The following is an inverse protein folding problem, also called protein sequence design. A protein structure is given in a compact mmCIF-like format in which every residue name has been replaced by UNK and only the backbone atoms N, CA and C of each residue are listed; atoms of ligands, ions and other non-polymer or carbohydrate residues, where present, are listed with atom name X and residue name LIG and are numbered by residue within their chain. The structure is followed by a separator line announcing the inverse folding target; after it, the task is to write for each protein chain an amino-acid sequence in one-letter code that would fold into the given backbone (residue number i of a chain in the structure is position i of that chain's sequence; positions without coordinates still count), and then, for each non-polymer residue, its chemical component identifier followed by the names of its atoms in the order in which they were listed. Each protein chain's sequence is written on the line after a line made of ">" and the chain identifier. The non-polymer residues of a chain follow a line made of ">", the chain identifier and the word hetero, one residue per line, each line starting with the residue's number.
data_IF_292405240346
#
_entry.id   IF_292405240346
#
_cell.length_a   1.000
_cell.length_b   1.000
_cell.length_c   1.000
_cell.angle_alpha   90.00
_cell.angle_beta   90.00
_cell.angle_gamma   90.00
#
_symmetry.space_group_name_H-M   'P 1'
#
loop_
_entity.id
_entity.type
_entity.pdbx_description
1 polymer ?
#
# COMPACT_ATOMS: atom_id res chain seq x y z
N UNK A 1 -16.27 3.83 1.47
CA UNK A 1 -16.23 3.53 2.93
C UNK A 1 -14.46 4.12 2.77
N UNK A 2 -14.00 5.23 3.73
CA UNK A 2 -13.09 5.68 3.83
C UNK A 2 -12.42 5.57 5.02
N UNK A 3 -10.99 5.42 5.78
CA UNK A 3 -10.02 5.91 6.93
C UNK A 3 -8.93 6.64 6.69
N UNK A 4 -8.60 7.55 7.74
CA UNK A 4 -7.50 8.17 8.33
C UNK A 4 -6.08 7.50 8.36
N UNK A 5 -4.96 7.38 7.29
CA UNK A 5 -3.85 6.55 7.45
C UNK A 5 -3.35 6.58 9.01
N UNK A 6 -3.63 8.19 9.80
CA UNK A 6 -3.07 8.05 10.85
C UNK A 6 -3.75 7.42 12.15
N UNK A 7 -4.84 7.11 12.20
CA UNK A 7 -5.55 5.87 12.72
C UNK A 7 -4.79 5.09 12.94
N UNK A 8 -4.38 4.15 11.75
CA UNK A 8 -3.86 2.74 12.03
C UNK A 8 -2.72 2.95 12.69
N UNK A 9 -1.56 4.18 12.99
CA UNK A 9 0.05 4.55 13.45
C UNK A 9 -0.55 4.21 14.70
N UNK A 10 -1.41 5.05 15.16
CA UNK A 10 -2.26 5.42 16.48
C UNK A 10 -2.98 3.90 17.10
N UNK A 11 -3.98 2.82 16.55
CA UNK A 11 -3.81 1.65 16.28
C UNK A 11 -3.02 0.77 17.15
N UNK A 12 -1.85 1.07 15.45
CA UNK A 12 -0.69 -0.17 16.05
C UNK A 12 0.18 0.25 17.36
N UNK A 13 0.43 1.42 17.36
CA UNK A 13 1.15 2.14 18.63
C UNK A 13 0.27 1.49 20.34
N UNK A 14 -0.85 1.34 20.15
CA UNK A 14 -2.06 1.11 21.39
C UNK A 14 -1.73 -0.43 21.26
N UNK A 15 -1.94 -0.91 20.51
CA UNK A 15 -2.27 -2.29 20.32
C UNK A 15 -0.60 -3.20 20.56
N UNK A 16 0.35 -2.50 20.04
CA UNK A 16 2.20 -2.72 20.31
C UNK A 16 2.40 -2.82 22.03
N UNK A 17 1.40 -1.74 22.20
CA UNK A 17 2.06 -1.40 23.90
C UNK A 17 1.42 -2.26 25.07
N UNK A 18 0.44 -2.82 24.43
CA UNK A 18 -0.24 -3.71 25.48
C UNK A 18 0.12 -4.81 25.36
N UNK A 19 0.18 -5.66 23.91
CA UNK A 19 0.92 -6.42 23.46
C UNK A 19 1.96 -7.02 24.45
N UNK A 20 3.06 -6.08 24.21
CA UNK A 20 4.36 -5.90 24.96
C UNK A 20 3.77 -6.39 26.65
N UNK A 21 2.94 -4.77 27.17
CA UNK A 21 2.69 -5.23 28.99
C UNK A 21 1.63 -6.56 29.08
N UNK A 22 0.78 -7.64 28.30
CA UNK A 22 0.30 -8.27 28.49
C UNK A 22 1.31 -9.58 28.32
N UNK A 23 2.74 -9.73 27.37
CA UNK A 23 3.38 -10.54 27.30
C UNK A 23 4.49 -10.52 28.65
N UNK A 24 4.21 -9.53 29.57
CA UNK A 24 5.49 -8.87 29.91
C UNK A 24 6.85 -8.97 29.72
N UNK A 25 7.59 -8.13 28.69
CA UNK A 25 8.83 -8.12 28.49
C UNK A 25 8.80 -6.77 27.81
N UNK A 26 10.07 -6.59 27.71
CA UNK A 26 10.30 -5.51 27.82
C UNK A 26 10.70 -4.78 26.40
N UNK A 27 10.29 -3.75 25.65
CA UNK A 27 10.16 -3.44 24.50
C UNK A 27 11.56 -3.48 23.75
N UNK A 28 12.79 -3.05 24.75
CA UNK A 28 13.71 -3.04 24.29
C UNK A 28 14.60 -4.15 24.00
N UNK A 29 13.84 -5.21 24.26
CA UNK A 29 14.75 -6.57 24.22
C UNK A 29 13.95 -7.29 22.58
N UNK A 30 12.68 -6.76 21.81
CA UNK A 30 12.62 -6.63 20.25
C UNK A 30 13.56 -6.63 19.33
N UNK A 31 13.99 -7.86 18.54
CA UNK A 31 14.69 -7.13 17.42
C UNK A 31 14.19 -7.20 16.30
N UNK A 32 13.23 -8.15 16.05
CA UNK A 32 12.21 -7.71 14.59
C UNK A 32 10.66 -7.33 14.95
N UNK A 33 10.35 -6.80 13.91
CA UNK A 33 8.74 -6.54 13.59
C UNK A 33 8.02 -6.90 12.15
N UNK A 34 7.06 -7.70 12.48
CA UNK A 34 6.42 -8.29 10.83
C UNK A 34 5.22 -6.67 11.17
N UNK A 35 4.58 -6.95 9.69
CA UNK A 35 3.25 -5.81 9.75
C UNK A 35 2.22 -7.08 9.61
N UNK A 36 1.00 -6.85 9.26
CA UNK A 36 0.09 -7.13 9.16
C UNK A 36 -1.00 -6.27 8.58
N UNK A 37 -1.59 -6.10 7.46
CA UNK A 37 -2.28 -4.91 7.71
C UNK A 37 -3.69 -5.01 6.40
N UNK A 38 -4.53 -4.82 6.41
CA UNK A 38 -5.89 -4.98 5.38
C UNK A 38 -5.01 -4.20 3.92
N UNK A 39 -5.93 -5.28 3.02
CA UNK A 39 -5.37 -5.11 1.34
C UNK A 39 -5.90 -4.33 0.70
N UNK A 40 -5.71 -3.70 0.04
CA UNK A 40 -6.08 -3.11 -1.62
C UNK A 40 -6.96 -2.00 -1.04
N UNK A 41 -5.96 -1.27 -0.14
CA UNK A 41 -6.23 0.39 0.32
C UNK A 41 -5.76 1.38 -0.46
N UNK A 42 -6.21 2.44 -0.92
CA UNK A 42 -5.24 3.18 -1.70
C UNK A 42 -4.48 4.31 -0.55
N UNK A 43 -3.23 4.17 -0.56
CA UNK A 43 -3.10 5.09 -0.06
C UNK A 43 -1.87 6.34 -0.78
N UNK A 44 -2.52 7.15 -1.26
CA UNK A 44 -1.83 8.53 -1.83
C UNK A 44 -0.47 9.37 -1.04
N UNK A 45 0.41 9.12 -1.38
CA UNK A 45 1.59 10.29 -0.98
C UNK A 45 2.35 11.12 -1.54
N UNK A 46 2.49 12.51 -1.07
CA UNK A 46 3.44 12.99 -1.90
C UNK A 46 4.62 13.24 -1.77
N UNK A 47 5.29 13.91 -2.37
CA UNK A 47 7.00 13.89 -2.42
C UNK A 47 7.68 13.64 -0.88
N UNK A 48 7.04 14.31 0.21
CA UNK A 48 7.62 14.44 1.72
C UNK A 48 7.08 13.23 2.64
N UNK A 49 6.08 12.66 1.55
CA UNK A 49 5.53 11.64 2.53
C UNK A 49 3.99 11.96 2.91
N UNK A 50 3.16 12.70 3.35
CA UNK A 50 2.33 13.20 3.69
C UNK A 50 0.97 12.71 2.86
N UNK A 51 0.16 11.85 3.50
CA UNK A 51 -1.05 11.16 2.70
C UNK A 51 -1.83 12.66 2.01
N UNK A 52 -2.44 12.25 0.64
CA UNK A 52 -2.90 13.15 -0.12
C UNK A 52 -4.31 13.61 0.25
N UNK A 53 -4.93 12.16 0.63
CA UNK A 53 -6.40 11.69 0.42
C UNK A 53 -6.97 10.86 1.76
N UNK A 54 -7.81 10.78 2.10
CA UNK A 54 -7.91 9.70 3.41
C UNK A 54 -8.39 8.32 2.09
N UNK A 55 -8.03 7.26 2.78
CA UNK A 55 -7.67 6.00 2.13
C UNK A 55 -9.17 5.64 2.13
N UNK A 56 -9.58 4.56 0.45
CA UNK A 56 -10.58 3.99 0.12
C UNK A 56 -10.21 2.40 0.81
N UNK A 57 -11.20 1.85 1.35
CA UNK A 57 -10.80 0.75 1.91
C UNK A 57 -11.02 -0.38 0.68
N UNK A 58 -10.98 -1.66 0.53
CA UNK A 58 -10.97 -2.79 0.22
C UNK A 58 -12.85 -2.69 -0.46
N UNK A 59 -13.73 -2.57 0.98
CA UNK A 59 -14.83 -3.11 1.24
C UNK A 59 -15.41 -1.41 0.54
N UNK A 60 -14.72 -1.01 0.07
CA UNK A 60 -15.15 0.66 -0.65
C UNK A 60 -15.60 0.38 -1.94
N UNK A 61 -17.31 0.37 -2.16
CA UNK A 61 -17.33 0.23 -3.71
C UNK A 61 -17.89 1.12 -4.47
N UNK A 62 -17.58 2.38 -4.13
CA UNK A 62 -17.93 3.30 -5.11
C UNK A 62 -16.85 3.54 -6.57
N UNK A 63 -15.53 2.45 -6.93
CA UNK A 63 -15.23 3.03 -7.82
C UNK A 63 -15.60 1.59 -8.54
N UNK A 64 -16.65 1.38 -8.65
CA UNK A 64 -17.56 0.00 -9.41
C UNK A 64 -17.29 0.62 -11.04
N UNK A 65 -17.07 1.77 -11.24
CA UNK A 65 -17.40 2.35 -12.69
C UNK A 65 -16.05 2.29 -13.62
N UNK A 66 -15.17 2.63 -12.38
CA UNK A 66 -13.88 2.46 -12.90
C UNK A 66 -13.41 1.11 -12.91
N UNK A 67 -13.74 0.05 -11.91
CA UNK A 67 -13.22 -1.26 -12.18
C UNK A 67 -13.52 -1.57 -13.49
N UNK A 68 -14.77 -1.49 -13.94
CA UNK A 68 -15.79 -2.00 -14.97
C UNK A 68 -15.03 -1.69 -16.37
N UNK A 69 -14.89 -0.15 -16.24
CA UNK A 69 -14.00 0.69 -17.58
C UNK A 69 -12.83 -0.18 -17.45
N UNK A 70 -11.99 -0.70 -16.44
CA UNK A 70 -10.29 -0.77 -16.87
C UNK A 70 -10.67 -2.41 -17.13
N UNK A 71 -11.71 -3.38 -16.49
CA UNK A 71 -11.90 -4.51 -16.93
C UNK A 71 -12.33 -4.57 -18.32
N UNK A 72 -13.20 -3.89 -18.79
CA UNK A 72 -13.20 -3.77 -20.53
C UNK A 72 -12.44 -3.74 -21.04
N UNK A 73 -11.11 -2.31 -21.07
CA UNK A 73 -9.96 -2.02 -21.24
C UNK A 73 -9.22 -3.08 -21.64
N UNK A 74 -8.97 -4.19 -20.78
CA UNK A 74 -7.93 -5.37 -20.45
C UNK A 74 -8.29 -6.17 -21.55
N UNK A 75 -9.72 -6.04 -22.10
CA UNK A 75 -10.43 -7.23 -22.72
C UNK A 75 -11.26 -8.52 -21.76
N UNK A 76 -12.00 -7.67 -20.85
CA UNK A 76 -12.67 -8.42 -19.77
C UNK A 76 -12.14 -9.24 -19.13
N UNK A 77 -12.76 -10.14 -18.06
CA UNK A 77 -12.38 -11.33 -17.22
C UNK A 77 -10.80 -12.51 -18.49
N UNK A 78 -11.13 -12.86 -19.30
CA UNK A 78 -9.99 -13.42 -20.12
C UNK A 78 -8.92 -12.19 -20.25
N UNK A 79 -9.17 -11.20 -20.71
CA UNK A 79 -7.81 -10.37 -20.90
C UNK A 79 -6.84 -9.59 -19.48
N UNK A 80 -7.94 -9.81 -18.28
CA UNK A 80 -7.75 -9.20 -17.59
C UNK A 80 -6.60 -10.71 -16.67
N UNK A 81 -7.01 -12.01 -17.01
CA UNK A 81 -6.09 -13.31 -16.66
C UNK A 81 -4.76 -12.87 -17.63
N UNK A 82 -5.23 -12.92 -18.95
CA UNK A 82 -3.71 -12.76 -19.74
C UNK A 82 -3.16 -11.77 -18.97
N UNK A 83 -3.17 -10.82 -18.89
CA UNK A 83 -2.08 -9.39 -18.33
C UNK A 83 -1.79 -9.51 -17.00
N UNK A 84 -2.92 -9.69 -16.01
CA UNK A 84 -2.22 -9.93 -14.43
C UNK A 84 -1.87 -11.15 -13.95
N UNK A 85 -2.73 -12.54 -14.71
CA UNK A 85 -2.69 -13.58 -13.86
C UNK A 85 -4.03 -13.19 -13.18
N UNK A 86 -4.62 -12.34 -13.40
CA UNK A 86 -6.05 -12.61 -11.85
C UNK A 86 -7.21 -11.94 -13.09
N UNK A 87 -8.44 -12.12 -12.39
CA UNK A 87 -9.53 -10.82 -12.82
C UNK A 87 -9.55 -9.96 -11.47
N UNK A 88 -9.59 -8.55 -11.96
CA UNK A 88 -9.28 -7.59 -11.43
C UNK A 88 -11.02 -7.10 -10.71
N UNK A 89 -11.03 -6.88 -9.40
CA UNK A 89 -12.48 -6.70 -8.88
C UNK A 89 -12.81 -5.34 -8.58
N UNK A 90 -14.31 -5.29 -8.30
CA UNK A 90 -14.14 -3.84 -7.18
C UNK A 90 -13.74 -3.93 -5.95
N UNK A 91 -13.58 -2.82 -5.83
CA UNK A 91 -12.35 -3.12 -4.23
C UNK A 91 -10.75 -3.05 -4.53
N UNK A 92 -10.70 -3.44 -5.92
CA UNK A 92 -8.86 -3.76 -5.75
C UNK A 92 -8.31 -1.99 -5.71
N UNK A 93 -6.90 -1.63 -5.59
CA UNK A 93 -6.41 -0.34 -5.69
C UNK A 93 -6.80 0.41 -6.81
N UNK A 94 -6.56 -0.35 -8.07
CA UNK A 94 -6.46 0.09 -9.95
C UNK A 94 -7.39 0.89 -10.07
N UNK A 95 -8.94 0.77 -9.31
CA UNK A 95 -9.77 1.02 -9.55
C UNK A 95 -9.94 2.79 -8.74
N UNK A 96 -9.44 2.38 -7.37
CA UNK A 96 -9.13 3.58 -6.82
C UNK A 96 -8.39 5.25 -7.19
N UNK A 97 -7.31 4.34 -8.00
CA UNK A 97 -6.34 5.21 -8.75
C UNK A 97 -6.83 6.07 -9.27
N UNK A 98 -7.38 5.08 -10.49
CA UNK A 98 -8.72 6.02 -11.44
C UNK A 98 -9.22 6.98 -11.14
N UNK A 99 -10.07 6.41 -9.83
CA UNK A 99 -10.93 7.22 -9.20
C UNK A 99 -10.63 8.29 -8.96
N UNK A 100 -9.26 8.14 -8.26
CA UNK A 100 -8.24 9.68 -7.68
C UNK A 100 -8.03 10.70 -8.89
N UNK A 101 -7.45 10.02 -9.52
CA UNK A 101 -7.01 10.81 -10.86
C UNK A 101 -7.91 11.68 -11.49
N UNK A 102 -9.39 10.93 -11.45
CA UNK A 102 -10.90 11.67 -12.62
C UNK A 102 -10.83 12.90 -11.39
N UNK A 103 -11.34 12.70 -10.39
CA UNK A 103 -11.99 13.09 -8.77
C UNK A 103 -11.43 14.50 -8.28
N UNK A 104 -9.93 13.92 -8.39
CA UNK A 104 -9.28 15.02 -7.38
C UNK A 104 -7.20 15.17 -8.49
N UNK A 105 -7.85 16.00 -9.54
CA UNK A 105 -6.31 16.45 -10.62
C UNK A 105 -5.47 16.67 -10.22
N UNK A 106 -5.54 17.84 -9.05
CA UNK A 106 -4.84 18.74 -8.08
C UNK A 106 -4.23 18.25 -7.48
N UNK A 107 -4.74 17.56 -6.38
CA UNK A 107 -3.76 15.96 -5.49
C UNK A 107 -2.78 14.77 -6.40
N UNK A 108 -3.76 14.49 -7.34
CA UNK A 108 -3.31 13.53 -8.56
C UNK A 108 -1.66 14.31 -8.96
N UNK A 109 -1.67 15.51 -9.77
CA UNK A 109 -0.28 16.61 -9.81
C UNK A 109 0.42 16.43 -8.39
N UNK A 110 0.25 16.07 -7.56
CA UNK A 110 1.08 15.95 -6.46
C UNK A 110 1.35 14.40 -5.96
N UNK A 111 0.94 13.53 -6.42
CA UNK A 111 1.20 12.07 -5.99
C UNK A 111 2.64 11.79 -6.67
N UNK A 112 3.26 11.19 -5.62
CA UNK A 112 4.83 10.67 -5.55
C UNK A 112 4.78 9.06 -5.40
N UNK A 113 4.10 8.71 -4.75
CA UNK A 113 4.02 7.48 -4.12
C UNK A 113 2.74 6.45 -3.58
N UNK A 114 2.12 5.46 -4.56
CA UNK A 114 1.05 4.55 -4.45
C UNK A 114 1.40 3.57 -3.06
N UNK A 115 1.12 3.71 -1.89
CA UNK A 115 1.42 2.43 -1.08
C UNK A 115 0.11 2.10 -0.70
N UNK A 116 0.09 0.36 -0.22
CA UNK A 116 -0.95 -0.04 0.62
C UNK A 116 -1.03 0.22 2.22
N UNK A 117 -2.09 -0.43 2.48
CA UNK A 117 -1.98 0.26 4.21
C UNK A 117 -1.35 -0.66 4.87
N UNK A 118 -0.52 -1.41 4.76
CA UNK A 118 0.61 -2.69 5.08
C UNK A 118 1.57 -1.47 4.64
N UNK A 119 1.66 -1.34 3.31
CA UNK A 119 3.02 -0.36 3.16
C UNK A 119 3.06 0.61 3.84
N UNK A 120 2.38 1.44 4.08
CA UNK A 120 2.14 2.36 4.32
C UNK A 120 3.07 2.64 6.19
N UNK A 121 2.29 1.44 7.00
CA UNK A 121 2.86 1.17 8.16
C UNK A 121 4.41 0.75 8.02
N UNK A 122 4.48 -0.13 7.28
CA UNK A 122 6.04 -0.23 6.89
C UNK A 122 7.10 1.06 6.89
N UNK A 123 6.61 2.10 5.76
CA UNK A 123 6.86 3.60 5.61
C UNK A 123 6.88 4.33 6.89
N UNK A 124 5.91 4.10 7.68
CA UNK A 124 5.95 4.88 8.99
C UNK A 124 7.26 4.24 10.28
N UNK A 125 6.90 2.99 9.62
CA UNK A 125 8.46 2.63 10.67
C UNK A 125 9.53 2.72 10.85
N UNK A 126 9.94 2.40 9.24
CA UNK A 126 11.27 2.91 8.69
C UNK A 126 12.12 4.03 7.64
N UNK A 127 10.62 4.29 6.90
CA UNK A 127 10.97 5.05 5.74
C UNK A 127 11.36 4.95 4.84
N UNK A 128 11.39 3.34 4.54
CA UNK A 128 11.80 2.95 2.88
C UNK A 128 9.83 2.49 2.21
N UNK A 129 10.39 2.93 1.19
CA UNK A 129 8.68 3.17 -0.02
C UNK A 129 8.73 1.75 -0.48
N UNK A 130 8.25 0.60 0.13
CA UNK A 130 8.59 -0.57 -1.39
C UNK A 130 6.88 -0.98 -1.05
N UNK A 131 6.63 -2.20 -1.43
CA UNK A 131 5.54 -3.05 -1.34
C UNK A 131 5.72 -4.25 -1.56
N UNK A 132 5.14 -5.27 -1.44
CA UNK A 132 4.89 -6.97 -0.47
C UNK A 132 4.60 -7.39 -1.94
N UNK A 133 4.93 -8.35 -2.60
CA UNK A 133 4.75 -9.13 -3.63
C UNK A 133 2.88 -9.51 -3.50
N UNK A 134 2.93 -10.08 -2.53
CA UNK A 134 1.11 -10.57 -1.78
C UNK A 134 0.45 -9.85 -2.02
N UNK A 135 0.55 -8.85 -0.98
CA UNK A 135 -0.37 -6.62 -0.94
C UNK A 135 -0.25 -6.26 -2.97
N UNK A 136 0.86 -6.59 -3.30
CA UNK A 136 0.72 -6.04 -4.45
C UNK A 136 0.05 -6.22 -5.48
N UNK A 137 0.02 -7.98 -5.45
CA UNK A 137 -0.74 -8.99 -6.58
C UNK A 137 -2.38 -8.76 -6.43
N UNK A 138 -3.02 -7.57 -5.31
CA UNK A 138 -4.16 -7.17 -4.90
C UNK A 138 -4.50 -5.90 -5.58
N UNK A 139 -3.32 -5.53 -5.95
CA UNK A 139 -3.63 -4.00 -6.82
C UNK A 139 -4.33 -3.89 -7.92
N UNK A 140 -4.30 -5.18 -8.84
CA UNK A 140 -4.81 -4.76 -10.13
C UNK A 140 -3.82 -4.38 -11.05
N UNK A 141 -2.53 -4.03 -10.32
CA UNK A 141 -1.21 -3.17 -11.67
C UNK A 141 -0.43 -4.23 -11.56
N UNK A 142 -0.29 -5.19 -10.95
CA UNK A 142 1.12 -6.52 -10.36
C UNK A 142 0.68 -7.90 -11.73
N UNK A 143 1.23 -8.31 -12.38
CA UNK A 143 1.41 -9.84 -13.08
C UNK A 143 1.90 -10.34 -11.70
N UNK A 144 1.07 -11.79 -11.54
CA UNK A 144 1.61 -12.14 -10.46
C UNK A 144 2.54 -13.30 -11.15
N UNK A 145 2.56 -13.66 -12.42
CA UNK A 145 3.46 -14.41 -12.96
C UNK A 145 4.78 -14.40 -13.36
N UNK A 146 5.25 -12.92 -13.57
CA UNK A 146 6.43 -11.95 -14.00
C UNK A 146 7.04 -12.13 -12.50
N UNK A 147 6.00 -11.80 -11.44
CA UNK A 147 6.09 -10.72 -9.99
C UNK A 147 6.61 -8.97 -10.39
N UNK A 148 6.08 -8.66 -11.04
CA UNK A 148 6.38 -7.47 -11.64
C UNK A 148 5.10 -6.07 -12.06
N UNK A 149 5.18 -5.10 -11.58
CA UNK A 149 3.92 -3.75 -12.25
C UNK A 149 3.60 -4.43 -13.97
N UNK A 150 2.65 -4.53 -14.00
CA UNK A 150 2.30 -4.78 -15.60
C UNK A 150 2.30 -3.20 -15.90
N UNK A 151 3.38 -2.71 -17.05
CA UNK A 151 2.90 -1.23 -18.07
C UNK A 151 1.70 -1.70 -18.16
N UNK A 152 1.55 -2.40 -19.03
CA UNK A 152 -0.05 -2.38 -19.92
C UNK A 152 -1.58 -2.26 -18.87
N UNK A 153 -1.32 -2.71 -17.70
CA UNK A 153 -2.22 -2.05 -17.02
C UNK A 153 -1.96 -0.57 -15.95
N UNK A 154 -0.74 -0.59 -16.12
CA UNK A 154 -0.85 1.20 -15.05
C UNK A 154 -1.22 1.98 -16.98
N UNK A 155 -0.82 1.89 -17.61
CA UNK A 155 -0.48 2.20 -18.89
C UNK A 155 -2.68 2.98 -19.16
N UNK A 156 -3.03 1.95 -18.93
CA UNK A 156 -4.88 2.07 -18.62
C UNK A 156 -4.95 3.17 -18.19
N UNK A 157 -4.51 2.89 -17.16
CA UNK A 157 -5.21 4.26 -15.73
C UNK A 157 -4.43 5.74 -16.36
N UNK A 158 -2.72 5.81 -16.63
CA UNK A 158 -2.28 6.46 -16.80
C UNK A 158 -1.04 6.74 -17.42
N UNK A 159 -0.95 6.75 -18.68
CA UNK A 159 -0.05 6.76 -19.62
C UNK A 159 1.06 7.63 -19.97
N UNK A 160 0.97 8.98 -18.80
CA UNK A 160 1.82 10.33 -18.59
C UNK A 160 3.30 9.91 -18.03
N UNK A 161 3.54 8.83 -17.58
CA UNK A 161 4.27 7.77 -16.64
C UNK A 161 4.51 8.26 -15.00
N UNK A 162 3.86 9.18 -14.84
CA UNK A 162 3.53 9.69 -13.34
C UNK A 162 3.10 8.65 -12.52
N UNK A 163 1.91 7.63 -12.98
CA UNK A 163 1.66 6.69 -11.95
C UNK A 163 2.72 5.20 -11.90
N UNK A 164 3.84 5.21 -13.10
CA UNK A 164 4.83 4.26 -12.98
C UNK A 164 5.79 4.62 -12.40
N UNK A 165 5.70 6.06 -11.95
CA UNK A 165 7.28 6.18 -11.41
C UNK A 165 6.82 6.24 -9.97
N UNK A 166 5.31 6.76 -9.36
CA UNK A 166 4.45 6.24 -8.28
C UNK A 166 4.47 5.13 -7.31
N UNK A 167 4.34 3.77 -8.40
CA UNK A 167 4.88 2.93 -7.80
C UNK A 167 6.22 2.49 -7.21
N UNK A 168 5.93 1.73 -5.80
CA UNK A 168 7.14 1.44 -5.17
C UNK A 168 8.23 -0.11 -5.80
N UNK A 169 9.50 0.09 -5.76
CA UNK A 169 10.12 -1.09 -5.80
C UNK A 169 9.16 -2.14 -4.84
N UNK A 170 9.37 -3.33 -5.49
CA UNK A 170 8.73 -4.70 -4.79
C UNK A 170 9.51 -5.50 -4.53
N UNK A 171 9.28 -5.81 -3.02
CA UNK A 171 10.23 -6.94 -2.28
C UNK A 171 9.23 -8.59 -1.76
N UNK A 172 10.23 -9.04 -1.59
CA UNK A 172 9.61 -10.49 -1.19
C UNK A 172 9.02 -10.08 0.56
N UNK A 173 7.83 -10.88 0.99
CA UNK A 173 7.56 -10.71 2.12
C UNK A 173 8.98 -11.39 3.49
N UNK A 174 9.71 -12.19 2.62
CA UNK A 174 11.18 -12.63 3.28
C UNK A 174 12.25 -11.53 3.68
N UNK A 175 12.31 -10.64 2.96
CA UNK A 175 13.18 -9.32 2.86
C UNK A 175 12.83 -8.69 3.57
N UNK A 176 14.39 -8.43 4.62
CA UNK A 176 13.99 -7.20 5.71
C UNK A 176 13.97 -5.53 5.12
N UNK A 177 13.28 -5.26 5.29
CA UNK A 177 12.84 -3.51 4.83
C UNK A 177 13.70 -2.84 4.94
N UNK A 178 14.13 -2.56 6.53
CA UNK A 178 14.96 -1.55 7.07
C UNK A 178 14.97 -2.23 8.52
N UNK A 179 15.07 -0.86 9.31
CA UNK A 179 15.23 -0.86 10.82
C UNK A 179 14.17 0.32 10.93
N UNK A 180 13.80 0.34 12.01
CA UNK A 180 12.60 1.16 12.61
C UNK A 180 13.44 2.83 12.79
N UNK A 181 12.79 3.53 12.45
CA UNK A 181 13.49 4.86 12.94
C UNK A 181 13.13 5.37 13.94
N UNK A 182 13.86 6.28 14.36
CA UNK A 182 14.37 6.84 15.88
C UNK A 182 12.85 7.41 16.40
N UNK A 183 11.89 8.26 15.34
CA UNK A 183 10.79 8.60 15.78
C UNK A 183 9.71 7.59 16.33
N UNK A 184 9.99 6.57 15.58
CA UNK A 184 8.74 5.53 15.71
C UNK A 184 9.09 4.50 16.80
N UNK A 185 10.47 4.21 16.78
CA UNK A 185 11.08 3.50 17.90
C UNK A 185 10.76 3.94 19.52
N UNK A 186 11.06 5.61 19.50
CA UNK A 186 10.50 6.15 20.61
C UNK A 186 9.18 6.09 21.23
N UNK A 187 8.29 6.10 19.68
CA UNK A 187 6.68 5.75 20.23
C UNK A 187 6.57 4.47 20.72
N UNK A 188 7.09 3.34 20.29
CA UNK A 188 6.99 2.30 20.38
C UNK A 188 7.62 1.87 21.86
N UNK A 189 8.71 2.64 22.07
CA UNK A 189 9.17 2.31 23.44
C UNK A 189 10.56 1.08 23.13
N UNK A 190 10.90 1.21 21.84
CA UNK A 190 11.72 -0.20 21.33
C UNK A 190 13.17 0.49 21.64
N UNK A 191 14.06 -0.29 21.46
CA UNK A 191 15.65 -0.10 21.35
C UNK A 191 16.07 0.05 20.31
N UNK A 192 17.54 -0.27 20.01
CA UNK A 192 17.96 0.27 18.40
C UNK A 192 18.03 -0.70 17.67
N UNK A 193 17.65 -0.69 16.23
CA UNK A 193 18.48 -1.02 15.77
C UNK A 193 17.46 -2.89 15.23
N UNK A 194 15.95 -2.34 15.34
CA UNK A 194 15.11 -3.11 15.44
C UNK A 194 14.57 -3.53 14.10
N UNK A 195 14.84 -4.65 13.04
CA UNK A 195 14.47 -4.80 11.77
C UNK A 195 12.78 -5.10 11.55
N UNK A 196 12.86 -4.53 10.30
CA UNK A 196 11.41 -4.45 9.76
C UNK A 196 11.19 -5.43 8.70
N UNK A 197 10.02 -6.38 8.60
CA UNK A 197 9.86 -7.32 6.98
C UNK A 197 8.89 -7.22 7.31
#
# INVERSE_FOLDING_TARGET
>A
REQEADWWIEALVIAFRQAVTHAGVDAREIHALGVSGQQHGFVPLDVDGNVLHSVKLWCDTETAEENERLLQQLGGANGSLETLGLRIATGYTASKILWFKTHHPALWAQLHTVLLPHDYLNFWLTGERVAEYGDASGTGLFDVRTRRWSKTAVDLIDDSGRLWQALPPLKSAECCIGTVRPAAAEKLGLGPAVRVS
#
